data_IF_529815138493
#
_entry.id   IF_529815138493
#
_cell.length_a   1.000
_cell.length_b   1.000
_cell.length_c   1.000
_cell.angle_alpha   90.00
_cell.angle_beta   90.00
_cell.angle_gamma   90.00
#
_symmetry.space_group_name_H-M   'P 1'
#
loop_
_entity.id
_entity.type
_entity.pdbx_description
1 polymer ?
#
# COMPACT_ATOMS: atom_id res chain seq x y z
N UNK A 1 -27.79 -43.23 23.75
CA UNK A 1 -27.81 -41.59 22.77
C UNK A 1 -27.08 -40.79 22.67
N UNK A 2 -26.49 -41.46 21.67
CA UNK A 2 -24.92 -40.83 21.18
C UNK A 2 -25.19 -39.08 20.91
N UNK A 3 -24.86 -38.29 20.98
CA UNK A 3 -24.47 -36.92 20.53
C UNK A 3 -23.91 -36.86 19.19
N UNK A 4 -24.63 -36.43 18.42
CA UNK A 4 -24.54 -36.30 16.89
C UNK A 4 -23.50 -35.16 16.89
N UNK A 5 -21.57 -35.22 17.39
CA UNK A 5 -20.80 -34.52 16.98
C UNK A 5 -21.43 -33.96 14.84
N UNK A 6 -21.91 -33.12 14.71
CA UNK A 6 -21.64 -32.57 13.56
C UNK A 6 -20.32 -31.74 13.50
N UNK A 7 -19.32 -32.62 12.64
CA UNK A 7 -18.11 -31.78 12.26
C UNK A 7 -19.08 -30.46 11.53
N UNK A 8 -18.66 -28.97 12.10
CA UNK A 8 -19.22 -27.99 11.69
C UNK A 8 -18.70 -27.27 10.57
N UNK A 9 -19.93 -27.54 9.20
CA UNK A 9 -18.84 -27.42 8.11
C UNK A 9 -18.23 -26.17 8.05
N UNK A 10 -16.76 -26.12 7.69
CA UNK A 10 -15.89 -25.21 7.76
C UNK A 10 -16.41 -23.89 6.86
N UNK A 11 -16.45 -23.01 7.55
CA UNK A 11 -17.39 -21.59 7.24
C UNK A 11 -16.49 -21.32 5.59
N UNK A 12 -17.63 -21.03 4.81
CA UNK A 12 -17.24 -20.95 3.71
C UNK A 12 -16.29 -20.45 3.01
N UNK A 13 -14.98 -20.42 2.75
CA UNK A 13 -13.95 -19.70 1.89
C UNK A 13 -14.56 -18.55 0.77
N UNK A 14 -15.67 -17.57 1.18
CA UNK A 14 -15.63 -16.89 -0.01
C UNK A 14 -14.41 -15.92 0.17
N UNK A 15 -13.93 -15.96 -1.27
CA UNK A 15 -12.88 -14.98 -1.91
C UNK A 15 -13.06 -13.51 -1.08
N UNK A 16 -12.54 -12.94 -1.01
CA UNK A 16 -13.09 -11.29 -0.84
C UNK A 16 -13.52 -10.78 -2.32
N UNK A 17 -14.88 -10.09 -2.22
CA UNK A 17 -15.38 -9.94 -3.48
C UNK A 17 -14.33 -9.15 -5.06
N UNK A 18 -13.13 -8.32 -4.29
CA UNK A 18 -11.92 -7.69 -4.91
C UNK A 18 -11.44 -9.06 -5.84
N UNK A 19 -11.60 -10.04 -6.05
CA UNK A 19 -11.09 -11.67 -6.85
C UNK A 19 -11.65 -11.33 -8.22
N UNK A 20 -12.63 -10.56 -8.37
CA UNK A 20 -13.85 -10.60 -9.13
C UNK A 20 -12.70 -10.21 -10.40
N UNK A 21 -12.66 -11.21 -11.65
CA UNK A 21 -12.15 -10.75 -12.56
C UNK A 21 -12.44 -9.28 -13.34
N UNK A 22 -12.98 -8.79 -13.47
CA UNK A 22 -14.01 -7.55 -13.46
C UNK A 22 -12.84 -6.77 -12.95
N UNK A 23 -12.62 -7.06 -11.25
CA UNK A 23 -11.58 -6.09 -10.75
C UNK A 23 -10.18 -6.12 -11.16
N UNK A 24 -9.90 -7.12 -11.01
CA UNK A 24 -8.25 -7.13 -12.27
C UNK A 24 -8.19 -6.60 -13.41
N UNK A 25 -9.22 -6.59 -14.01
CA UNK A 25 -9.65 -5.86 -15.90
C UNK A 25 -9.21 -4.33 -15.40
N UNK A 26 -10.12 -3.73 -14.21
CA UNK A 26 -10.28 -2.06 -14.47
C UNK A 26 -8.73 -2.18 -13.90
N UNK A 27 -8.02 -2.53 -12.43
CA UNK A 27 -7.15 -2.07 -12.25
C UNK A 27 -5.93 -2.42 -13.75
N UNK A 28 -6.30 -3.11 -14.41
CA UNK A 28 -5.02 -3.15 -15.56
C UNK A 28 -5.40 -2.21 -16.38
N UNK A 29 -6.59 -1.69 -16.98
CA UNK A 29 -7.32 -0.42 -17.50
C UNK A 29 -6.04 0.78 -17.07
N UNK A 30 -6.61 0.74 -16.00
CA UNK A 30 -6.21 2.00 -15.18
C UNK A 30 -4.96 2.41 -15.38
N UNK A 31 -3.78 0.76 -15.33
CA UNK A 31 -2.82 1.24 -15.23
C UNK A 31 -2.47 1.63 -16.68
N UNK A 32 -2.70 0.57 -17.71
CA UNK A 32 -2.14 1.22 -19.21
C UNK A 32 -2.56 2.49 -19.53
N UNK A 33 -3.97 3.17 -19.07
CA UNK A 33 -3.99 4.50 -19.24
C UNK A 33 -2.80 5.30 -18.81
N UNK A 34 -2.69 5.15 -17.17
CA UNK A 34 -2.16 6.07 -16.73
C UNK A 34 -0.56 5.79 -17.46
N UNK A 35 0.00 4.76 -17.93
CA UNK A 35 1.52 4.66 -18.82
C UNK A 35 1.46 5.46 -19.89
N UNK A 36 0.00 4.92 -20.74
CA UNK A 36 -0.11 6.27 -22.10
C UNK A 36 0.13 7.50 -21.51
N UNK A 37 -1.12 8.12 -20.59
CA UNK A 37 -1.02 9.72 -20.89
C UNK A 37 0.40 9.90 -19.68
N UNK A 38 1.15 9.41 -18.86
CA UNK A 38 2.42 9.93 -18.51
C UNK A 38 3.49 10.25 -19.83
N UNK A 39 3.33 8.67 -20.79
CA UNK A 39 3.97 8.94 -22.02
C UNK A 39 3.75 10.02 -22.72
N UNK A 40 2.35 10.02 -22.61
CA UNK A 40 2.10 11.69 -23.60
C UNK A 40 2.41 12.86 -23.16
N UNK A 41 2.73 13.03 -22.08
CA UNK A 41 2.91 14.33 -21.20
C UNK A 41 4.23 14.09 -21.36
N UNK A 42 5.56 13.17 -20.92
CA UNK A 42 6.38 13.76 -21.26
C UNK A 42 7.05 13.51 -22.84
N UNK A 43 6.22 13.02 -23.71
CA UNK A 43 6.68 13.56 -25.12
C UNK A 43 5.87 15.09 -25.55
N UNK A 44 4.60 15.39 -25.05
CA UNK A 44 4.38 16.60 -25.58
C UNK A 44 5.26 17.65 -24.74
N UNK A 45 5.80 17.57 -23.59
CA UNK A 45 6.76 18.38 -22.57
C UNK A 45 8.17 18.33 -23.12
N UNK A 46 8.54 17.33 -23.76
CA UNK A 46 10.35 17.30 -24.53
C UNK A 46 10.27 17.66 -25.80
N UNK A 47 9.16 17.72 -26.43
CA UNK A 47 8.89 18.05 -28.33
C UNK A 47 7.83 18.73 -28.61
N UNK A 48 7.10 19.11 -28.00
CA UNK A 48 5.43 19.63 -28.48
C UNK A 48 5.76 21.75 -28.16
N UNK A 49 5.72 20.93 -26.39
CA UNK A 49 5.55 22.39 -26.02
C UNK A 49 6.99 23.38 -26.01
N UNK A 50 6.90 24.89 -26.34
CA UNK A 50 7.85 25.42 -26.67
C UNK A 50 8.58 25.60 -25.36
N UNK A 51 9.80 26.32 -25.38
CA UNK A 51 10.77 26.32 -24.62
C UNK A 51 9.91 27.82 -23.89
N UNK A 52 10.23 28.18 -22.37
CA UNK A 52 9.79 29.75 -21.55
C UNK A 52 10.57 30.53 -21.82
N UNK A 53 9.77 31.89 -22.08
CA UNK A 53 10.40 33.15 -22.09
C UNK A 53 12.10 33.55 -20.96
N UNK A 54 11.56 33.00 -19.91
CA UNK A 54 12.15 33.26 -18.86
C UNK A 54 12.89 31.80 -18.07
N UNK A 55 12.30 30.76 -18.00
CA UNK A 55 12.83 29.47 -17.46
C UNK A 55 13.50 28.75 -18.60
N UNK A 56 13.73 28.82 -20.25
CA UNK A 56 14.03 28.04 -21.48
C UNK A 56 12.89 26.81 -20.87
N UNK A 57 14.17 25.89 -20.80
CA UNK A 57 14.12 24.14 -21.12
C UNK A 57 13.46 23.96 -19.65
N UNK A 58 13.91 24.83 -18.91
CA UNK A 58 13.45 24.51 -17.12
C UNK A 58 11.89 24.16 -16.99
N UNK A 59 11.38 25.08 -18.29
CA UNK A 59 9.52 24.77 -17.83
C UNK A 59 9.29 23.56 -18.13
N UNK A 60 10.19 22.57 -18.54
CA UNK A 60 9.80 21.02 -18.72
C UNK A 60 9.46 20.32 -17.82
N UNK A 61 9.76 20.82 -15.99
CA UNK A 61 9.88 20.22 -14.77
C UNK A 61 8.80 20.67 -14.57
N UNK A 62 8.01 21.51 -14.75
CA UNK A 62 6.45 22.27 -14.62
C UNK A 62 5.87 21.08 -14.57
N UNK A 63 5.81 19.99 -16.17
CA UNK A 63 4.78 19.43 -16.53
C UNK A 63 4.33 18.56 -15.93
N UNK A 64 5.88 18.23 -14.71
CA UNK A 64 5.72 16.72 -13.52
C UNK A 64 5.66 17.29 -12.33
N UNK A 65 6.75 17.76 -11.79
CA UNK A 65 6.56 18.02 -10.23
C UNK A 65 5.58 18.72 -9.80
N UNK A 66 4.95 19.91 -10.40
CA UNK A 66 3.51 20.40 -9.74
C UNK A 66 2.57 18.82 -9.54
N UNK A 67 2.59 18.42 -10.47
CA UNK A 67 1.61 17.11 -10.34
C UNK A 67 2.07 15.74 -9.60
N UNK A 68 2.80 15.37 -9.11
CA UNK A 68 3.85 14.56 -8.34
C UNK A 68 3.47 15.25 -6.80
N UNK A 69 3.43 16.71 -6.83
CA UNK A 69 3.54 17.15 -5.58
C UNK A 69 2.39 17.45 -5.31
N UNK A 70 0.98 17.54 -6.27
CA UNK A 70 -0.33 17.16 -5.58
C UNK A 70 -1.12 16.08 -5.20
N UNK A 71 0.05 15.58 -6.19
CA UNK A 71 -0.49 13.51 -5.58
C UNK A 71 -0.50 13.71 -4.23
N UNK A 72 0.69 14.10 -4.09
CA UNK A 72 1.23 13.60 -2.41
C UNK A 72 0.78 14.31 -1.32
N UNK A 73 0.31 15.50 -1.57
CA UNK A 73 -0.67 16.49 -0.62
C UNK A 73 -1.61 16.45 -0.40
N UNK A 74 -2.45 16.38 -1.62
CA UNK A 74 -4.01 16.61 -1.51
C UNK A 74 -4.65 15.00 -1.62
N UNK A 75 -4.10 14.38 -2.74
CA UNK A 75 -4.91 13.36 -3.22
C UNK A 75 -4.23 12.03 -2.22
N UNK A 76 -3.19 11.96 -2.00
CA UNK A 76 -2.47 10.88 -0.64
C UNK A 76 -2.86 11.58 1.02
N UNK A 77 -2.56 12.45 1.24
CA UNK A 77 -2.60 12.71 2.44
C UNK A 77 -3.92 13.12 2.68
N UNK A 78 -4.21 13.74 1.67
CA UNK A 78 -6.02 14.13 2.23
C UNK A 78 -6.59 13.10 2.03
N UNK A 79 -6.71 11.84 1.05
CA UNK A 79 -7.25 10.92 1.46
C UNK A 79 -7.14 10.04 2.34
N UNK A 80 -5.97 9.99 2.96
CA UNK A 80 -5.31 9.38 4.39
C UNK A 80 -6.01 9.75 5.61
N UNK A 81 -6.14 11.69 5.68
CA UNK A 81 -6.94 12.26 6.35
C UNK A 81 -8.13 11.82 6.75
N UNK A 82 -9.26 11.99 5.04
CA UNK A 82 -10.28 11.80 5.39
C UNK A 82 -10.83 10.52 5.42
N UNK A 83 -10.26 9.34 5.04
CA UNK A 83 -10.57 8.06 5.80
C UNK A 83 -9.78 7.93 6.82
N UNK A 84 -9.35 8.48 7.54
CA UNK A 84 -8.88 8.29 9.39
C UNK A 84 -10.05 8.99 9.91
N UNK A 85 -10.73 9.98 9.33
CA UNK A 85 -11.43 10.55 10.08
C UNK A 85 -13.03 9.82 10.02
N UNK A 86 -13.35 8.78 9.16
CA UNK A 86 -14.09 8.10 8.95
C UNK A 86 -14.12 6.73 9.27
N UNK A 87 -13.00 6.24 9.75
CA UNK A 87 -12.56 5.32 10.64
C UNK A 87 -13.03 5.77 11.99
N UNK A 88 -12.36 7.06 12.76
CA UNK A 88 -12.72 7.42 13.35
C UNK A 88 -14.55 7.74 13.94
N UNK A 89 -15.47 8.26 12.91
CA UNK A 89 -16.24 8.77 13.06
C UNK A 89 -17.41 7.23 13.46
N UNK A 90 -18.11 7.34 14.48
CA UNK A 90 -18.58 6.28 14.83
C UNK A 90 -19.78 5.49 13.56
N UNK A 91 -20.19 6.47 12.80
CA UNK A 91 -21.30 5.72 12.28
C UNK A 91 -20.48 4.85 10.44
N UNK A 92 -19.73 5.50 10.51
CA UNK A 92 -19.12 4.85 9.19
C UNK A 92 -17.96 4.28 9.61
N UNK A 93 -17.35 3.76 10.72
CA UNK A 93 -16.13 2.95 11.56
C UNK A 93 -16.42 1.50 10.75
N UNK A 94 -15.10 1.34 9.97
CA UNK A 94 -14.80 0.25 9.23
C UNK A 94 -13.22 0.39 9.09
N UNK A 95 -12.63 -1.17 9.23
CA UNK A 95 -11.25 -1.37 8.41
C UNK A 95 -10.95 -0.78 7.22
N UNK A 96 -12.06 -0.77 6.52
CA UNK A 96 -11.99 -0.84 5.32
C UNK A 96 -10.76 0.63 5.06
N UNK A 97 -11.70 1.66 6.15
CA UNK A 97 -11.11 3.24 5.81
C UNK A 97 -9.58 3.19 6.45
N UNK A 98 -9.09 2.31 7.59
CA UNK A 98 -8.02 2.30 8.31
C UNK A 98 -7.00 1.64 6.88
N UNK A 99 -7.57 0.55 6.09
CA UNK A 99 -6.58 0.12 5.07
C UNK A 99 -6.72 1.24 3.94
N UNK A 100 -7.12 1.82 4.09
CA UNK A 100 -7.46 2.97 2.84
C UNK A 100 -6.73 4.07 3.05
N UNK A 101 -6.97 4.75 3.94
CA UNK A 101 -5.73 5.44 4.81
C UNK A 101 -4.09 5.12 4.92
N UNK A 102 -4.05 3.79 5.14
CA UNK A 102 -2.37 3.30 4.83
C UNK A 102 -1.95 3.00 3.38
N UNK A 103 -2.78 2.38 2.74
CA UNK A 103 -2.44 2.53 1.45
C UNK A 103 -2.26 3.84 0.67
N UNK A 104 -3.04 5.26 1.20
CA UNK A 104 -3.05 6.07 0.26
C UNK A 104 -1.30 6.59 1.01
N UNK A 105 -1.05 6.54 2.42
CA UNK A 105 0.07 7.19 3.14
C UNK A 105 1.42 6.52 2.58
N UNK A 106 1.56 5.02 2.05
CA UNK A 106 2.44 4.49 0.96
C UNK A 106 2.45 4.86 0.28
N UNK A 107 1.71 5.05 -0.67
CA UNK A 107 1.74 5.72 -1.85
C UNK A 107 2.41 7.56 -1.33
N UNK A 108 1.62 7.77 -0.98
CA UNK A 108 1.86 9.45 -0.84
C UNK A 108 3.53 9.69 -0.21
N UNK A 109 3.95 8.85 0.31
CA UNK A 109 4.87 8.76 1.42
C UNK A 109 6.28 8.58 -0.53
N UNK A 110 6.28 7.75 -1.54
CA UNK A 110 6.95 7.70 -2.21
C UNK A 110 6.80 9.04 -3.29
N UNK A 111 5.37 9.32 -3.43
CA UNK A 111 5.06 10.67 -4.20
C UNK A 111 5.69 11.99 -3.37
N UNK A 112 5.96 12.11 -2.47
CA UNK A 112 6.19 13.31 -1.31
C UNK A 112 7.89 12.81 -1.51
N UNK A 113 8.64 12.02 -1.79
CA UNK A 113 10.04 11.19 -1.74
C UNK A 113 10.60 12.09 -3.26
N UNK A 114 9.28 11.69 -4.18
CA UNK A 114 9.88 12.43 -5.92
C UNK A 114 9.00 13.70 -5.42
N UNK A 115 8.52 14.83 -4.79
CA UNK A 115 8.72 15.67 -4.67
C UNK A 115 9.88 16.55 -4.10
N UNK A 116 10.61 15.96 -3.28
CA UNK A 116 11.61 16.84 -2.60
C UNK A 116 12.49 16.24 -3.69
N UNK A 117 13.02 15.38 -4.23
CA UNK A 117 14.06 15.33 -5.43
C UNK A 117 13.92 15.69 -6.66
N UNK A 118 13.06 16.00 -6.88
CA UNK A 118 12.42 16.94 -8.31
C UNK A 118 12.53 18.28 -8.10
N UNK A 119 12.00 18.73 -6.84
CA UNK A 119 12.13 19.95 -6.55
C UNK A 119 13.14 20.30 -6.05
N UNK A 120 14.23 19.23 -5.49
CA UNK A 120 15.78 19.78 -5.52
C UNK A 120 16.25 19.95 -6.99
N UNK A 121 16.00 18.90 -7.51
CA UNK A 121 17.01 18.95 -9.25
C UNK A 121 16.05 20.38 -9.96
N UNK A 122 14.99 21.13 -9.76
CA UNK A 122 14.78 22.70 -10.49
C UNK A 122 15.02 23.19 -9.69
N UNK A 123 15.78 23.32 -8.34
CA UNK A 123 15.72 24.31 -7.41
C UNK A 123 17.28 24.60 -7.88
N UNK A 124 17.97 23.75 -8.10
CA UNK A 124 19.80 24.11 -8.49
C UNK A 124 19.42 24.83 -9.29
N UNK A 125 19.54 24.83 -10.56
CA UNK A 125 19.46 25.45 -11.66
C UNK A 125 18.98 27.08 -11.69
N UNK A 126 17.37 26.94 -10.69
CA UNK A 126 16.62 28.08 -10.78
C UNK A 126 17.05 29.08 -9.41
N UNK A 127 18.21 28.87 -8.88
CA UNK A 127 18.08 29.33 -7.23
C UNK A 127 19.53 28.66 -7.02
N UNK A 128 20.73 28.27 -7.60
CA UNK A 128 21.79 28.11 -7.59
C UNK A 128 21.91 27.34 -6.30
N UNK A 129 21.21 26.62 -5.50
CA UNK A 129 21.42 25.79 -4.72
C UNK A 129 20.55 24.41 -4.70
N UNK A 130 20.53 23.18 -4.17
CA UNK A 130 19.81 22.42 -3.85
C UNK A 130 18.72 22.26 -3.12
N UNK A 131 18.96 22.54 -1.93
CA UNK A 131 18.42 23.24 -0.83
C UNK A 131 18.10 24.25 -0.30
N UNK A 132 17.38 24.86 0.27
CA UNK A 132 17.16 25.87 1.27
C UNK A 132 16.38 25.62 2.37
N UNK A 133 16.38 26.03 3.33
CA UNK A 133 15.62 25.80 4.86
C UNK A 133 14.74 27.36 4.47
N UNK A 134 14.06 27.58 3.71
CA UNK A 134 12.48 27.80 3.38
C UNK A 134 11.50 27.22 4.17
N UNK A 135 10.55 28.11 4.39
CA UNK A 135 9.40 27.45 4.71
C UNK A 135 8.43 26.62 3.83
N UNK A 136 8.71 26.66 2.50
CA UNK A 136 7.83 25.39 1.69
C UNK A 136 8.59 24.20 1.66
N UNK A 137 9.89 24.49 1.43
CA UNK A 137 10.84 23.10 1.45
C UNK A 137 10.61 22.81 3.09
N UNK A 138 11.14 22.96 4.11
CA UNK A 138 11.30 22.70 5.12
C UNK A 138 9.87 22.05 5.71
N UNK A 139 8.75 22.85 5.58
CA UNK A 139 7.43 21.70 5.76
C UNK A 139 7.02 20.46 5.24
N UNK A 140 7.25 20.60 3.65
CA UNK A 140 7.15 19.63 3.03
C UNK A 140 8.20 18.35 2.94
N UNK A 141 9.24 18.45 4.15
CA UNK A 141 10.28 17.91 4.29
C UNK A 141 9.88 17.14 5.96
N UNK A 142 9.19 18.21 6.34
CA UNK A 142 8.59 17.95 7.90
C UNK A 142 7.54 16.71 7.35
N UNK A 143 6.55 17.13 6.31
CA UNK A 143 5.30 16.37 6.26
C UNK A 143 5.96 14.74 5.98
N UNK A 144 7.30 14.22 5.16
CA UNK A 144 7.62 13.40 4.98
C UNK A 144 7.76 12.84 6.40
N UNK A 145 8.85 12.77 7.29
CA UNK A 145 9.20 12.74 8.21
C UNK A 145 7.40 12.31 9.16
N UNK A 146 6.87 13.42 9.09
CA UNK A 146 5.75 12.75 9.76
C UNK A 146 4.91 11.62 9.60
N UNK A 147 4.55 11.23 8.26
CA UNK A 147 4.08 10.36 7.51
C UNK A 147 4.67 9.15 7.16
N UNK A 148 5.79 9.25 7.35
CA UNK A 148 7.03 8.22 7.59
C UNK A 148 6.80 7.39 9.09
N UNK A 149 7.37 8.39 10.26
CA UNK A 149 6.59 8.31 11.50
C UNK A 149 5.08 7.52 11.75
N UNK A 150 4.06 7.80 10.71
CA UNK A 150 2.70 7.22 10.97
C UNK A 150 3.17 6.01 10.12
N UNK A 151 3.70 5.24 9.04
CA UNK A 151 4.17 4.33 8.90
C UNK A 151 5.10 2.98 9.89
N UNK A 152 6.03 4.03 10.32
CA UNK A 152 6.49 3.68 11.80
C UNK A 152 5.62 2.85 13.04
N UNK A 153 4.81 3.66 13.24
CA UNK A 153 3.65 3.65 14.19
C UNK A 153 2.71 2.23 14.18
N UNK A 154 2.25 2.19 12.63
CA UNK A 154 2.07 0.97 12.10
C UNK A 154 2.45 -0.17 12.64
N UNK A 155 3.79 -0.52 12.26
CA UNK A 155 4.67 -1.96 12.42
C UNK A 155 4.93 -1.84 14.04
N UNK A 156 4.02 -1.19 15.01
CA UNK A 156 4.46 -1.68 16.09
C UNK A 156 3.55 -2.80 16.74
N UNK A 157 3.71 -3.61 17.30
CA UNK A 157 2.47 -4.58 17.73
C UNK A 157 1.33 -4.19 18.02
N UNK A 158 0.42 -4.54 17.79
CA UNK A 158 -1.08 -4.07 18.41
C UNK A 158 -2.30 -4.39 17.76
N UNK A 159 -3.12 -4.92 18.11
CA UNK A 159 -4.35 -5.12 17.73
C UNK A 159 -4.87 -4.26 16.62
N UNK A 160 -5.75 -5.03 15.34
CA UNK A 160 -6.31 -4.40 14.43
C UNK A 160 -6.57 -2.94 14.62
N UNK A 161 -7.88 -3.19 15.60
CA UNK A 161 -8.33 -1.71 16.16
C UNK A 161 -8.06 -0.72 16.67
N UNK A 162 -6.81 -1.01 18.05
CA UNK A 162 -5.84 -0.47 18.49
C UNK A 162 -4.86 0.13 17.45
N UNK A 163 -4.16 -0.23 16.43
CA UNK A 163 -3.35 0.14 15.56
C UNK A 163 -4.26 0.87 14.84
N UNK A 164 -5.39 0.93 14.13
CA UNK A 164 -5.90 1.84 13.26
C UNK A 164 -6.49 3.07 14.09
N UNK A 165 -6.44 2.89 15.18
CA UNK A 165 -7.21 4.15 16.04
C UNK A 165 -5.98 4.74 16.49
N UNK A 166 -4.81 4.51 16.60
CA UNK A 166 -3.36 5.42 16.98
C UNK A 166 -2.81 5.61 15.59
N UNK A 167 -3.30 5.10 14.71
CA UNK A 167 -2.54 5.33 13.41
C UNK A 167 -3.57 6.78 12.80
N UNK A 168 -4.85 6.51 12.76
CA UNK A 168 -6.00 7.52 12.30
C UNK A 168 -5.36 9.31 12.98
N UNK A 169 -4.93 8.68 14.29
CA UNK A 169 -5.02 9.90 14.96
C UNK A 169 -4.27 11.20 14.39
N UNK A 170 -2.50 9.99 14.06
CA UNK A 170 -1.44 10.50 13.88
C UNK A 170 -1.44 10.54 12.25
N UNK A 171 -2.20 10.04 11.82
CA UNK A 171 -2.69 11.02 10.17
C UNK A 171 -3.26 12.11 9.71
N UNK A 172 -4.37 12.38 11.05
CA UNK A 172 -5.06 13.90 11.32
C UNK A 172 -3.92 14.87 11.72
N UNK A 173 -3.34 14.45 12.70
CA UNK A 173 -2.08 15.13 13.35
C UNK A 173 -1.26 15.57 11.99
N UNK A 174 -0.23 15.07 11.40
CA UNK A 174 0.10 15.18 10.06
C UNK A 174 -0.46 15.74 9.13
N UNK A 175 -1.83 15.41 8.85
CA UNK A 175 -2.12 16.60 7.69
C UNK A 175 -2.72 17.78 7.86
N UNK A 176 -2.55 18.54 9.51
CA UNK A 176 -2.48 19.71 9.44
C UNK A 176 -1.28 20.36 8.72
N UNK A 177 -0.34 19.64 8.27
CA UNK A 177 1.09 20.07 8.08
C UNK A 177 0.79 20.19 6.39
N UNK A 178 -0.06 19.52 5.21
CA UNK A 178 -0.45 19.80 4.46
C UNK A 178 -0.86 21.36 3.81
N UNK A 179 -1.99 21.84 4.98
CA UNK A 179 -2.13 23.65 5.00
C UNK A 179 -1.14 24.81 5.35
N UNK A 180 -0.07 24.16 5.90
CA UNK A 180 0.86 24.68 6.19
C UNK A 180 2.11 25.18 5.26
N UNK A 181 1.98 23.87 4.65
CA UNK A 181 3.13 23.31 3.15
C UNK A 181 1.99 24.49 2.02
N UNK A 182 1.11 24.40 1.66
CA UNK A 182 0.10 24.66 0.82
C UNK A 182 0.37 26.65 1.07
N UNK A 183 0.23 26.94 2.31
CA UNK A 183 -0.11 28.27 2.34
C UNK A 183 1.46 28.67 2.90
N UNK A 184 2.33 28.19 2.72
CA UNK A 184 3.73 28.69 3.58
C UNK A 184 3.92 29.87 2.30
N UNK A 185 3.99 29.52 0.69
CA UNK A 185 4.51 30.76 -0.34
C UNK A 185 3.63 32.14 0.03
N UNK A 186 2.60 32.13 0.93
CA UNK A 186 2.15 33.45 1.35
C UNK A 186 1.93 33.96 2.70
N UNK A 187 2.52 32.94 3.54
CA UNK A 187 2.83 33.18 4.63
C UNK A 187 3.78 33.87 5.22
N UNK A 188 5.29 33.19 4.68
CA UNK A 188 6.73 33.62 4.76
C UNK A 188 7.18 33.96 3.17
N UNK A 189 8.32 34.71 3.17
CA UNK A 189 8.93 34.99 2.15
C UNK A 189 9.87 33.64 1.54
N UNK A 190 9.53 32.67 0.66
CA UNK A 190 10.56 31.74 0.22
C UNK A 190 11.13 32.08 -1.08
N UNK A 191 11.89 31.14 -1.09
CA UNK A 191 12.39 31.00 -2.74
C UNK A 191 11.78 30.08 -3.65
N UNK A 192 10.75 29.42 -3.08
CA UNK A 192 9.28 28.62 -3.80
C UNK A 192 9.05 30.31 -4.89
N UNK A 193 8.63 29.90 -5.59
CA UNK A 193 7.43 30.87 -6.70
C UNK A 193 6.16 30.04 -6.37
N UNK A 194 5.45 31.94 -6.43
CA UNK A 194 3.97 31.47 -6.52
C UNK A 194 2.95 30.18 -7.05
N UNK A 195 1.69 29.98 -7.37
CA UNK A 195 1.05 29.00 -7.69
C UNK A 195 0.78 29.49 -9.07
N UNK A 196 1.26 28.52 -9.88
CA UNK A 196 1.19 29.46 -11.85
C UNK A 196 -0.54 28.86 -12.04
N UNK A 197 -0.61 27.97 -11.53
CA UNK A 197 -2.35 27.32 -12.01
C UNK A 197 -3.56 27.96 -11.25
N UNK A 198 -2.89 27.56 -10.03
CA UNK A 198 -4.11 28.08 -8.89
C UNK A 198 -3.56 29.39 -8.55
N UNK A 199 -3.66 30.40 -9.32
CA UNK A 199 -3.37 31.73 -8.55
C UNK A 199 -4.51 32.03 -8.13
N UNK A 200 -4.40 32.87 -7.15
CA UNK A 200 -5.86 33.70 -6.58
C UNK A 200 -6.30 34.44 -7.59
N UNK A 201 -5.72 34.97 -8.74
CA UNK A 201 -6.77 35.66 -9.60
C UNK A 201 -6.87 34.33 -10.89
N UNK A 202 -7.08 33.06 -10.70
CA UNK A 202 -7.72 32.31 -11.82
C UNK A 202 -7.05 32.33 -12.87
N UNK A 203 -6.26 33.00 -13.54
CA UNK A 203 -5.80 33.51 -14.59
C UNK A 203 -4.76 33.43 -15.24
N UNK A 204 -4.55 31.66 -15.99
CA UNK A 204 -3.52 30.78 -16.58
C UNK A 204 -2.65 32.12 -17.50
N UNK A 205 -1.58 32.50 -16.92
CA UNK A 205 -0.23 33.06 -17.98
C UNK A 205 0.17 32.34 -18.84
N UNK A 206 -0.29 31.11 -19.24
CA UNK A 206 0.47 29.85 -19.61
C UNK A 206 0.03 29.85 -21.29
N UNK A 207 0.90 30.14 -21.95
CA UNK A 207 1.28 29.21 -23.63
C UNK A 207 -0.28 28.26 -23.71
N UNK A 208 -1.19 28.36 -24.60
CA UNK A 208 -2.36 27.09 -25.16
C UNK A 208 -1.63 25.58 -25.00
N UNK A 209 -0.11 25.10 -25.13
CA UNK A 209 0.34 23.71 -25.81
C UNK A 209 0.62 23.86 -24.13
N UNK A 210 1.34 24.79 -23.70
CA UNK A 210 2.16 24.70 -22.18
C UNK A 210 1.27 24.22 -21.13
N UNK A 211 -0.10 24.95 -21.31
CA UNK A 211 -1.50 24.62 -20.06
C UNK A 211 -1.94 23.40 -20.23
N UNK A 212 -2.14 22.75 -21.47
CA UNK A 212 -3.22 21.69 -21.70
C UNK A 212 -1.97 20.54 -21.34
N UNK A 213 -0.52 20.67 -21.46
CA UNK A 213 0.60 19.70 -21.14
C UNK A 213 0.75 19.63 -19.61
N UNK A 214 0.51 20.89 -19.23
CA UNK A 214 0.44 20.85 -17.63
C UNK A 214 -0.52 19.68 -17.10
N UNK A 215 -1.89 20.56 -18.04
CA UNK A 215 -3.23 19.88 -17.07
C UNK A 215 -3.20 18.47 -17.58
N UNK A 216 -2.73 17.50 -18.52
CA UNK A 216 -2.18 16.64 -18.80
C UNK A 216 -1.63 15.94 -17.74
N UNK A 217 -0.28 16.54 -17.09
CA UNK A 217 0.48 16.15 -16.46
C UNK A 217 -0.27 15.70 -14.69
N UNK A 218 -1.20 17.00 -14.59
CA UNK A 218 -1.72 16.34 -13.23
C UNK A 218 -2.75 15.70 -13.40
N UNK A 219 -3.23 15.12 -14.54
CA UNK A 219 -4.52 13.99 -14.89
C UNK A 219 -3.83 12.64 -14.77
N UNK A 220 -2.42 12.51 -15.40
CA UNK A 220 -1.42 11.71 -15.42
C UNK A 220 -0.90 10.64 -14.61
N UNK A 221 -0.37 11.96 -13.49
CA UNK A 221 0.30 11.71 -12.07
C UNK A 221 -1.07 11.03 -11.21
N UNK A 222 -2.65 11.87 -11.19
CA UNK A 222 -3.33 11.65 -10.56
C UNK A 222 -3.75 10.01 -11.09
N UNK A 223 -3.91 9.56 -12.36
CA UNK A 223 -4.04 8.00 -12.73
C UNK A 223 -3.00 7.15 -12.26
N UNK A 224 -1.68 7.45 -12.46
CA UNK A 224 -0.87 6.81 -11.44
C UNK A 224 -0.95 6.52 -10.30
N UNK A 225 -1.13 7.88 -9.49
CA UNK A 225 -1.75 7.40 -7.98
C UNK A 225 -3.07 6.60 -7.36
N UNK A 226 -3.80 6.30 -8.74
CA UNK A 226 -5.06 6.01 -8.24
C UNK A 226 -4.41 4.31 -8.40
N UNK A 227 -4.57 4.48 -9.70
CA UNK A 227 -3.84 2.99 -10.07
C UNK A 227 -2.83 2.31 -8.51
N UNK A 228 -1.57 2.68 -8.28
CA UNK A 228 -0.89 2.35 -7.23
C UNK A 228 -1.59 2.09 -6.71
N UNK A 229 -2.75 2.98 -5.25
CA UNK A 229 -3.47 2.85 -4.43
C UNK A 229 -4.20 1.68 -4.91
N UNK A 230 -4.69 1.47 -5.41
CA UNK A 230 -5.73 0.41 -5.92
C UNK A 230 -4.77 -0.80 -5.61
N UNK A 231 -3.89 -0.87 -6.37
CA UNK A 231 -3.11 -2.46 -6.28
C UNK A 231 -2.60 -2.18 -4.85
N UNK A 232 -1.86 -1.10 -3.95
CA UNK A 232 -1.05 -1.16 -2.63
C UNK A 232 -2.53 -1.40 -2.06
N UNK A 233 -3.63 -1.12 -1.78
CA UNK A 233 -4.85 -1.67 -1.00
C UNK A 233 -5.70 -2.83 -1.42
N UNK A 234 -5.90 -3.30 -2.26
CA UNK A 234 -5.55 -4.69 -3.00
C UNK A 234 -4.64 -5.76 -2.09
N UNK A 235 -3.62 -5.49 -1.87
CA UNK A 235 -1.97 -5.96 -1.36
C UNK A 235 -2.19 -6.37 0.06
N UNK A 236 -3.05 -5.17 0.61
CA UNK A 236 -3.31 -5.16 1.97
C UNK A 236 -4.40 -6.05 2.67
N UNK A 237 -5.69 -6.35 2.02
CA UNK A 237 -6.47 -6.60 2.18
C UNK A 237 -6.36 -8.44 1.64
N UNK A 238 -4.79 -9.04 0.76
CA UNK A 238 -4.89 -9.86 0.61
C UNK A 238 -3.63 -10.60 2.29
N UNK A 239 -2.83 -9.25 2.70
CA UNK A 239 -2.11 -9.83 3.51
C UNK A 239 -2.83 -10.05 4.82
N UNK A 240 -3.97 -9.28 5.16
CA UNK A 240 -4.97 -9.63 6.44
C UNK A 240 -5.40 -11.11 6.03
N UNK A 241 -5.92 -11.43 4.79
CA UNK A 241 -6.48 -12.68 4.78
C UNK A 241 -5.73 -13.68 4.81
N UNK A 242 -4.40 -13.95 4.35
CA UNK A 242 -3.43 -14.75 4.24
C UNK A 242 -2.97 -14.56 5.95
N UNK A 243 -3.24 -13.58 6.84
CA UNK A 243 -2.76 -13.65 8.48
C UNK A 243 -3.86 -14.64 8.95
N UNK A 244 -5.61 -14.44 8.48
CA UNK A 244 -6.27 -15.10 9.24
C UNK A 244 -6.27 -16.84 9.04
N UNK A 245 -5.80 -16.94 7.78
CA UNK A 245 -5.83 -18.06 7.45
C UNK A 245 -4.68 -19.11 8.16
N UNK A 246 -3.46 -18.48 8.16
CA UNK A 246 -2.70 -19.04 8.81
C UNK A 246 -3.02 -19.21 10.82
N UNK A 247 -3.97 -18.24 10.79
CA UNK A 247 -4.12 -18.19 12.58
C UNK A 247 -5.11 -19.06 12.35
N UNK A 248 -6.10 -19.90 11.82
CA UNK A 248 -7.46 -20.93 11.33
C UNK A 248 -6.85 -21.77 11.52
N UNK A 249 -5.27 -21.99 11.22
CA UNK A 249 -4.43 -23.34 10.62
C UNK A 249 -3.85 -24.00 11.85
N UNK A 250 -3.38 -22.63 12.65
CA UNK A 250 -2.37 -23.02 13.97
C UNK A 250 -3.28 -22.94 14.60
N UNK A 251 -4.89 -22.82 15.11
CA UNK A 251 -5.60 -22.98 15.89
C UNK A 251 -6.06 -24.72 15.82
N UNK A 252 -6.48 -24.96 14.73
CA UNK A 252 -6.62 -26.74 14.24
C UNK A 252 -5.64 -27.72 14.80
N UNK A 253 -4.26 -27.20 14.36
CA UNK A 253 -3.04 -27.78 14.91
C UNK A 253 -3.17 -27.94 16.27
N UNK A 254 -3.16 -26.81 17.62
CA UNK A 254 -3.29 -26.93 18.71
C UNK A 254 -4.28 -27.69 19.21
N UNK A 255 -5.35 -27.63 18.83
CA UNK A 255 -6.64 -28.49 19.14
C UNK A 255 -6.42 -29.97 18.70
N UNK A 256 -5.66 -30.37 17.64
CA UNK A 256 -5.44 -31.74 17.32
C UNK A 256 -4.34 -32.39 18.48
N UNK A 257 -3.11 -31.68 18.75
CA UNK A 257 -2.55 -31.84 19.65
C UNK A 257 -2.95 -31.54 21.50
N UNK A 258 -4.41 -31.04 21.60
CA UNK A 258 -4.98 -31.26 22.92
C UNK A 258 -5.82 -32.40 22.66
N UNK A 259 -6.24 -33.46 22.44
CA UNK A 259 -7.05 -34.19 22.01
C UNK A 259 -6.31 -35.16 22.53
N UNK A 260 -7.10 -36.04 23.78
CA UNK A 260 -6.11 -37.41 24.46
C UNK A 260 -6.52 -38.74 23.69
N UNK A 261 -5.29 -38.80 23.03
CA UNK A 261 -5.46 -40.31 22.53
C UNK A 261 -6.20 -41.07 23.38
N UNK A 262 -7.80 -41.53 22.76
CA UNK A 262 -8.40 -42.83 23.52
C UNK A 262 -7.95 -43.90 22.69
N UNK A 263 -6.93 -44.35 24.20
CA UNK A 263 -6.45 -46.04 24.17
C UNK A 263 -7.73 -46.78 24.28
N UNK A 264 -8.96 -46.33 24.63
CA UNK A 264 -9.60 -47.67 24.71
C UNK A 264 -10.34 -48.14 23.49
N UNK A 265 -9.68 -47.34 22.46
CA UNK A 265 -10.45 -48.33 20.49
C UNK A 265 -9.24 -48.53 20.12
N UNK A 266 -8.03 -48.56 20.46
CA UNK A 266 -6.87 -49.50 20.14
C UNK A 266 -7.14 -50.72 20.80
N UNK A 267 -8.21 -51.50 20.38
CA UNK A 267 -7.86 -53.09 21.16
C UNK A 267 -6.56 -53.82 20.96
N UNK A 268 -5.55 -53.33 22.20
CA UNK A 268 -4.84 -54.33 22.31
C UNK A 268 -4.98 -54.28 23.55
N UNK A 269 -5.32 -55.52 23.92
CA UNK A 269 -5.51 -56.26 24.88
C UNK A 269 -3.92 -56.34 25.38
N UNK A 270 -3.71 -56.76 26.55
CA UNK A 270 -2.53 -56.97 27.27
C UNK A 270 -2.79 -58.06 27.85
N UNK A 271 -3.69 -58.49 27.69
CA UNK A 271 -3.93 -59.89 28.68
C UNK A 271 -4.12 -61.56 27.65
N UNK A 272 -4.11 -61.29 26.23
CA UNK A 272 -3.76 -62.30 25.43
C UNK A 272 -2.22 -63.14 25.02
N UNK A 273 -1.82 -64.22 25.76
CA UNK A 273 -0.83 -64.96 25.04
C UNK A 273 0.64 -64.64 25.54
N UNK A 274 1.49 -65.37 26.42
CA UNK A 274 3.09 -66.41 26.53
C UNK A 274 2.48 -67.55 25.86
N UNK A 275 2.90 -67.63 24.50
CA UNK A 275 3.59 -69.05 24.32
C UNK A 275 5.04 -69.27 24.59
N UNK A 276 4.96 -70.31 25.38
CA UNK A 276 6.11 -70.88 26.10
C UNK A 276 7.47 -70.93 24.79
N UNK A 277 8.60 -70.77 25.71
CA UNK A 277 9.89 -71.12 24.94
C UNK A 277 9.99 -72.31 23.94
N UNK A 278 10.32 -72.65 23.04
CA UNK A 278 11.39 -73.74 22.33
C UNK A 278 11.59 -73.57 21.14
N UNK A 279 13.07 -73.33 20.18
CA UNK A 279 13.34 -73.68 19.06
C UNK A 279 13.63 -72.58 18.22
N UNK A 280 15.20 -72.64 18.18
CA UNK A 280 15.90 -72.88 16.99
C UNK A 280 16.04 -71.66 16.01
N UNK A 281 16.88 -71.09 15.54
CA UNK A 281 17.63 -70.24 14.63
C UNK A 281 17.34 -70.58 12.70
N UNK A 282 16.64 -69.30 12.23
CA UNK A 282 17.49 -69.37 10.76
C UNK A 282 17.87 -67.78 10.22
N UNK A 283 19.02 -67.63 10.09
CA UNK A 283 19.35 -66.31 9.42
C UNK A 283 18.55 -66.02 7.73
N UNK A 284 18.65 -64.35 8.15
CA UNK A 284 17.80 -63.75 6.49
C UNK A 284 17.88 -62.53 6.65
N UNK A 285 18.71 -62.02 6.54
CA UNK A 285 19.25 -60.36 5.77
C UNK A 285 18.10 -59.99 4.71
N UNK A 286 17.33 -58.86 5.02
CA UNK A 286 17.56 -57.59 3.41
C UNK A 286 16.39 -56.50 4.16
N UNK A 287 17.61 -55.98 3.66
CA UNK A 287 17.35 -54.10 3.80
C UNK A 287 16.40 -53.22 2.75
N UNK A 288 15.36 -53.68 2.63
CA UNK A 288 15.05 -52.61 1.40
C UNK A 288 14.84 -51.22 2.07
N UNK A 289 15.53 -50.75 0.32
CA UNK A 289 15.32 -49.19 0.05
C UNK A 289 13.99 -48.76 -0.35
N UNK A 290 13.64 -47.44 -0.52
CA UNK A 290 12.55 -46.62 -0.82
C UNK A 290 12.42 -46.78 -2.07
N UNK A 291 11.57 -46.91 -2.94
CA UNK A 291 11.39 -47.02 -4.45
C UNK A 291 10.79 -45.58 -4.78
N UNK A 292 11.54 -44.83 -5.82
CA UNK A 292 11.02 -43.81 -6.70
C UNK A 292 10.33 -44.21 -8.09
N UNK A 293 9.17 -43.64 -8.35
CA UNK A 293 9.02 -43.92 -9.65
C UNK A 293 9.22 -43.07 -10.67
N UNK A 294 9.92 -43.53 -12.03
CA UNK A 294 10.45 -42.66 -12.53
C UNK A 294 9.50 -43.20 -14.08
N UNK A 295 8.93 -42.32 -14.87
CA UNK A 295 8.30 -42.27 -15.75
C UNK A 295 7.14 -42.18 -16.50
N UNK A 296 6.86 -41.65 -17.09
CA UNK A 296 6.35 -41.52 -18.95
C UNK A 296 6.34 -40.09 -19.62
N UNK A 297 6.86 -40.34 -20.82
CA UNK A 297 7.09 -39.93 -21.74
C UNK A 297 5.97 -38.29 -21.91
#
# INVERSE_FOLDING_TARGET
>A
MSPNLSVGSSPSAHSPLIQSARARWTVRIIGITAAVATALTVWLGLWVTPPDVSQGDLVRLVYIHPGVAWVALYLAFGLAAVASLLYLWPRTRSLFWDRLAAAAVEVGVVFNVCTLISGSIWGKPTWGVWWAWDARLTSTAVLLVLFLGYLALRRVPAEPDVRAKRSAYVALFAAVDVPIVHFSVLWWRTLHQGATVLNPDLSPTIHGSMAWTLLLGFVSLTLVFVWMLLVRYRIGVLEDWLGSRELDVALVERRAEGTPVDRSRTGVDPSHGEPGADGRLDDGVDVGRPVVPEGAR
#
